data_IF_159556990445
#
_entry.id   IF_159556990445
#
_cell.length_a   1.000
_cell.length_b   1.000
_cell.length_c   1.000
_cell.angle_alpha   90.00
_cell.angle_beta   90.00
_cell.angle_gamma   90.00
#
_symmetry.space_group_name_H-M   'P 1'
#
loop_
_entity.id
_entity.type
_entity.pdbx_description
1 polymer ?
#
# COMPACT_ATOMS: atom_id res chain seq x y z
N UNK A 1 17.43 3.65 19.30
CA UNK A 1 15.90 3.56 19.02
C UNK A 1 15.57 3.24 17.56
N UNK A 2 14.81 1.88 17.24
CA UNK A 2 14.17 1.39 16.16
C UNK A 2 15.07 1.80 14.37
N UNK A 3 15.67 1.31 14.15
CA UNK A 3 15.83 0.89 12.43
C UNK A 3 14.98 1.15 11.64
N UNK A 4 15.15 2.14 11.06
CA UNK A 4 13.92 2.78 10.08
C UNK A 4 14.82 2.25 8.57
N UNK A 5 13.75 1.50 7.25
CA UNK A 5 13.56 1.76 6.42
C UNK A 5 14.77 0.86 5.70
N UNK A 6 14.52 -0.33 6.14
CA UNK A 6 14.31 -1.55 4.95
C UNK A 6 13.72 -1.24 3.74
N UNK A 7 14.25 -0.42 2.91
CA UNK A 7 13.79 0.33 1.77
C UNK A 7 13.81 -1.03 0.69
N UNK A 8 13.16 -1.90 0.33
CA UNK A 8 12.87 -2.45 -0.79
C UNK A 8 12.26 -1.63 -1.84
N UNK A 9 13.25 -1.51 -2.99
CA UNK A 9 13.07 -0.22 -3.89
C UNK A 9 12.05 -1.53 -4.77
N UNK A 10 10.55 -1.51 -5.17
CA UNK A 10 9.65 -1.95 -5.64
C UNK A 10 8.78 -1.28 -6.44
N UNK A 11 8.70 -0.78 -7.32
CA UNK A 11 7.75 -0.35 -7.89
C UNK A 11 6.79 1.14 -7.02
N UNK A 12 7.95 1.92 -7.69
CA UNK A 12 7.12 3.24 -8.27
C UNK A 12 6.29 4.30 -7.13
N UNK A 13 6.82 4.00 -6.60
CA UNK A 13 6.23 5.44 -5.10
C UNK A 13 7.02 5.95 -4.18
N UNK A 14 7.23 7.16 -4.26
CA UNK A 14 8.48 8.17 -3.26
C UNK A 14 8.09 7.16 -2.18
N UNK A 15 9.31 7.27 -1.02
CA UNK A 15 9.10 6.34 0.25
C UNK A 15 7.99 7.49 1.04
N UNK A 16 7.96 8.76 0.93
CA UNK A 16 6.65 9.81 1.43
C UNK A 16 5.07 9.28 1.06
N UNK A 17 5.37 8.85 0.23
CA UNK A 17 3.88 8.33 -0.78
C UNK A 17 4.09 7.26 0.29
N UNK A 18 4.60 6.20 -0.08
CA UNK A 18 4.45 4.72 1.06
C UNK A 18 3.84 4.81 2.48
N UNK A 19 4.65 5.73 3.37
CA UNK A 19 4.10 6.65 4.27
C UNK A 19 3.52 6.62 4.53
N UNK A 20 2.49 7.68 3.47
CA UNK A 20 1.10 8.23 3.38
C UNK A 20 0.15 7.35 3.69
N UNK A 21 0.66 6.48 2.58
CA UNK A 21 -0.88 5.44 2.33
C UNK A 21 -0.63 4.43 3.30
N UNK A 22 0.82 3.66 4.34
CA UNK A 22 0.55 2.42 5.08
C UNK A 22 0.80 3.13 6.70
N UNK A 23 1.00 4.32 6.99
CA UNK A 23 1.07 4.86 7.77
C UNK A 23 0.49 6.17 8.08
N UNK A 24 -0.08 7.02 7.33
CA UNK A 24 -0.65 8.66 7.33
C UNK A 24 -2.29 8.47 7.24
N UNK A 25 -2.89 9.78 7.15
CA UNK A 25 -4.16 9.56 6.65
C UNK A 25 -4.70 9.02 5.29
N UNK A 26 -3.72 8.60 4.62
CA UNK A 26 -3.61 7.77 3.72
C UNK A 26 -4.77 6.73 3.66
N UNK A 27 -3.70 5.95 5.22
CA UNK A 27 -4.20 4.51 5.22
C UNK A 27 -5.35 4.51 5.76
N UNK A 28 -6.19 5.89 6.55
CA UNK A 28 -7.61 5.34 7.02
C UNK A 28 -8.58 5.67 6.13
N UNK A 29 -8.16 6.33 4.77
CA UNK A 29 -9.42 6.49 3.68
C UNK A 29 -9.66 5.07 3.11
N UNK A 30 -8.54 3.65 2.87
CA UNK A 30 -9.36 3.00 2.66
C UNK A 30 -9.08 1.84 3.51
N UNK A 31 -8.44 1.68 4.57
CA UNK A 31 -8.33 0.56 5.35
C UNK A 31 -9.43 0.37 6.50
N UNK A 32 -10.13 1.89 6.61
CA UNK A 32 -11.39 1.76 7.03
C UNK A 32 -12.50 1.45 6.38
N UNK A 33 -12.45 1.33 5.48
CA UNK A 33 -13.39 0.62 3.69
C UNK A 33 -13.61 -0.66 4.30
N UNK A 34 -14.83 -0.93 3.85
CA UNK A 34 -15.76 -2.15 3.73
C UNK A 34 -14.47 -2.94 3.14
N UNK A 35 -14.29 -2.91 1.80
CA UNK A 35 -13.08 -2.99 0.65
C UNK A 35 -11.86 -2.56 0.67
N UNK A 36 -10.76 -2.47 1.47
CA UNK A 36 -9.68 -1.87 1.94
C UNK A 36 -9.07 -2.20 0.25
N UNK A 37 -8.87 -3.16 -0.17
CA UNK A 37 -7.92 -3.00 -1.14
C UNK A 37 -8.29 -2.32 -2.56
N UNK A 38 -9.99 -2.74 -2.88
CA UNK A 38 -10.42 -2.13 -3.76
C UNK A 38 -10.22 -0.17 -3.62
N UNK A 39 -10.91 -0.21 -2.58
CA UNK A 39 -10.96 1.42 -2.34
C UNK A 39 -9.12 2.26 -2.77
N UNK A 40 -8.39 1.04 -2.02
CA UNK A 40 -6.77 1.82 -2.53
C UNK A 40 -6.69 1.74 -3.40
N UNK A 41 -6.96 1.27 -4.80
CA UNK A 41 -6.28 0.46 -6.27
C UNK A 41 -7.12 1.79 -6.76
N UNK A 42 -8.77 1.88 -6.51
CA UNK A 42 -9.31 3.09 -7.19
C UNK A 42 -8.53 4.83 -6.83
N UNK A 43 -8.02 4.33 -5.63
CA UNK A 43 -7.42 5.87 -5.43
C UNK A 43 -6.13 5.90 -6.37
N UNK A 44 -5.24 5.03 -6.50
CA UNK A 44 -4.48 4.89 -6.83
C UNK A 44 -4.47 4.88 -8.66
N UNK A 45 -4.93 4.11 -8.79
CA UNK A 45 -5.37 4.54 -10.84
C UNK A 45 -6.12 5.84 -11.33
N UNK A 46 -6.04 6.57 -10.32
CA UNK A 46 -5.81 7.74 -10.63
C UNK A 46 -4.89 8.56 -10.75
N UNK A 47 -3.72 8.29 -10.12
CA UNK A 47 -2.25 8.51 -10.45
C UNK A 47 -1.57 8.22 -11.61
N UNK A 48 -1.93 6.84 -11.68
CA UNK A 48 -0.53 5.61 -12.39
C UNK A 48 -1.84 4.72 -12.86
N UNK A 49 -1.27 4.08 -14.12
CA UNK A 49 -1.98 2.98 -14.60
C UNK A 49 -2.02 2.15 -13.78
N UNK A 50 -3.32 1.00 -14.15
CA UNK A 50 -3.88 -0.09 -13.68
C UNK A 50 -2.79 -1.26 -13.02
N UNK A 51 -2.19 -1.44 -14.14
CA UNK A 51 -0.96 -3.01 -13.81
C UNK A 51 -0.28 -2.31 -12.18
N UNK A 52 0.25 -0.61 -12.41
CA UNK A 52 0.81 -0.26 -11.14
C UNK A 52 0.05 -0.52 -9.85
N UNK A 53 -1.17 0.56 -9.94
CA UNK A 53 -1.98 0.58 -8.70
C UNK A 53 -1.90 -0.53 -8.25
N UNK A 54 -2.94 -1.77 -9.11
CA UNK A 54 -2.61 -3.40 -8.32
C UNK A 54 -1.21 -4.16 -7.81
N UNK A 55 -0.62 -3.39 -8.03
CA UNK A 55 0.75 -3.83 -7.55
C UNK A 55 1.23 -3.22 -6.30
N UNK A 56 0.94 -1.96 -6.47
CA UNK A 56 0.95 -1.25 -4.85
C UNK A 56 -0.02 -1.51 -3.98
N UNK A 57 -1.59 -1.89 -4.26
CA UNK A 57 -2.62 -1.71 -3.44
C UNK A 57 -2.56 -3.13 -2.99
N UNK A 58 -1.97 -3.79 -3.87
CA UNK A 58 -1.95 -5.78 -2.47
C UNK A 58 -0.43 -5.19 -1.83
N UNK A 59 0.63 -4.91 -2.78
CA UNK A 59 1.95 -4.59 -1.23
C UNK A 59 1.31 -3.45 -0.27
N UNK A 60 1.04 -2.42 -0.60
CA UNK A 60 0.48 -1.85 0.85
C UNK A 60 -0.82 -2.31 1.84
N UNK A 61 -1.70 -3.05 1.07
CA UNK A 61 -2.45 -4.04 2.08
C UNK A 61 -1.95 -5.22 2.84
N UNK A 62 -0.80 -5.68 1.98
CA UNK A 62 0.12 -6.65 3.15
C UNK A 62 0.69 -6.16 3.93
N UNK A 63 1.25 -4.71 3.44
CA UNK A 63 1.94 -3.86 5.01
C UNK A 63 1.25 -3.54 5.57
N UNK A 64 -0.10 -3.52 5.66
CA UNK A 64 -0.93 -2.54 6.69
C UNK A 64 -1.41 -3.69 7.26
N UNK A 65 -2.15 -4.67 6.91
CA UNK A 65 -3.09 -5.88 7.08
C UNK A 65 -2.18 -6.96 8.17
N UNK A 66 -1.09 -7.38 7.60
CA UNK A 66 -0.22 -8.21 8.13
C UNK A 66 0.22 -9.34 7.49
N UNK A 67 -1.09 -9.89 6.38
CA UNK A 67 -1.70 -10.87 5.77
C UNK A 67 -2.39 -10.55 4.58
N UNK A 68 -0.83 -10.87 3.39
CA UNK A 68 -1.68 -10.99 2.64
C UNK A 68 -1.74 -12.36 1.96
N UNK A 69 -2.87 -12.75 0.89
CA UNK A 69 -2.82 -14.02 0.22
C UNK A 69 -2.23 -14.96 0.06
N UNK A 70 -0.58 -14.31 0.11
CA UNK A 70 0.43 -14.87 -0.33
C UNK A 70 1.24 -15.47 0.81
N UNK A 71 0.96 -14.83 2.00
CA UNK A 71 1.68 -15.15 3.04
C UNK A 71 1.63 -16.36 3.83
N UNK A 72 2.18 -17.76 3.01
CA UNK A 72 2.61 -19.17 3.93
C UNK A 72 4.12 -19.09 2.81
N UNK A 73 5.37 -19.42 4.19
CA UNK A 73 6.42 -20.27 4.07
C UNK A 73 7.15 -19.67 2.56
#
# INVERSE_FOLDING_TARGET
MAGGADSSPGVGASASLNAYWTSGEGRAKWASSPKPWTTLYTLLRKYMSDAKAKGLATEYFVRVFGHGPGAHH
#
